data_IF_177248385849
#
_entry.id   IF_177248385849
#
_cell.length_a   1.000
_cell.length_b   1.000
_cell.length_c   1.000
_cell.angle_alpha   90.00
_cell.angle_beta   90.00
_cell.angle_gamma   90.00
#
_symmetry.space_group_name_H-M   'P 1'
#
loop_
_entity.id
_entity.type
_entity.pdbx_description
1 polymer ?
#
# COMPACT_ATOMS: atom_id res chain seq x y z
N UNK A 1 -5.20 24.63 23.11
CA UNK A 1 -6.63 24.65 21.99
C UNK A 1 -6.50 22.96 21.64
N UNK A 2 -7.88 22.74 22.19
CA UNK A 2 -8.06 20.78 22.46
C UNK A 2 -8.74 20.38 20.80
N UNK A 3 -7.61 19.82 20.20
CA UNK A 3 -7.89 18.97 19.26
C UNK A 3 -8.45 17.69 19.25
N UNK A 4 -9.69 17.59 19.56
CA UNK A 4 -9.95 15.82 19.83
C UNK A 4 -9.53 15.19 18.57
N UNK A 5 -8.63 14.42 18.69
CA UNK A 5 -8.61 13.37 17.05
C UNK A 5 -9.72 12.79 17.40
N UNK A 6 -10.58 12.58 16.51
CA UNK A 6 -11.76 11.87 15.97
C UNK A 6 -11.16 10.60 15.59
N UNK A 7 -10.66 9.67 16.15
CA UNK A 7 -10.79 8.35 16.06
C UNK A 7 -9.85 7.45 16.61
N UNK A 8 -10.23 6.83 17.99
CA UNK A 8 -9.98 6.27 19.18
C UNK A 8 -9.19 4.85 18.56
N UNK A 9 -8.69 5.42 16.99
CA UNK A 9 -8.31 3.44 17.28
C UNK A 9 -6.68 3.44 17.74
N UNK A 10 -5.92 2.73 18.77
CA UNK A 10 -4.65 2.74 19.34
C UNK A 10 -3.77 2.65 18.10
N UNK A 11 -2.83 4.05 17.61
CA UNK A 11 -2.24 3.94 16.54
C UNK A 11 -1.41 2.65 16.31
N UNK A 12 -1.09 2.23 17.14
CA UNK A 12 -0.45 1.13 16.91
C UNK A 12 -1.09 -0.43 15.82
N UNK A 13 -2.36 -0.42 16.27
CA UNK A 13 -3.65 -1.51 15.59
C UNK A 13 -3.71 -0.56 14.47
N UNK A 14 -3.46 0.04 14.10
CA UNK A 14 -3.87 0.93 12.79
C UNK A 14 -3.20 0.41 11.83
N UNK A 15 -1.42 1.00 12.51
CA UNK A 15 -0.28 0.44 11.45
C UNK A 15 -0.54 -1.02 10.97
N UNK A 16 -0.86 -2.01 12.16
CA UNK A 16 -0.98 -3.70 11.73
C UNK A 16 -1.93 -3.53 10.84
N UNK A 17 -3.56 -2.83 10.92
CA UNK A 17 -4.22 -2.97 10.05
C UNK A 17 -3.73 -2.93 8.11
N UNK A 18 -3.62 -1.81 8.26
CA UNK A 18 -3.22 -1.17 7.34
C UNK A 18 -2.16 -2.51 6.31
N UNK A 19 -1.56 -2.72 7.25
CA UNK A 19 -0.13 -3.82 6.52
C UNK A 19 -0.96 -4.82 6.44
N UNK A 20 -1.63 -5.21 6.69
CA UNK A 20 -2.36 -6.70 6.80
C UNK A 20 -3.48 -6.75 5.52
N UNK A 21 -3.82 -5.07 5.15
CA UNK A 21 -5.08 -4.95 4.11
C UNK A 21 -4.02 -4.49 2.80
N UNK A 22 -2.97 -4.15 3.00
CA UNK A 22 -1.79 -4.13 1.35
C UNK A 22 -1.14 -5.43 1.35
N UNK A 23 -1.49 -6.26 2.25
CA UNK A 23 -0.42 -7.59 2.08
C UNK A 23 -1.61 -8.22 1.66
N UNK A 24 -2.88 -8.49 2.23
CA UNK A 24 -3.89 -9.36 1.60
C UNK A 24 -4.00 -9.13 -0.01
N UNK A 25 -4.52 -7.21 -0.01
CA UNK A 25 -4.16 -7.26 -1.44
C UNK A 25 -3.17 -7.35 -2.73
N UNK A 26 -1.91 -6.61 -2.10
CA UNK A 26 -0.77 -7.38 -2.75
C UNK A 26 -0.90 -8.73 -3.71
N UNK A 27 -0.75 -9.99 -2.56
CA UNK A 27 -0.93 -11.14 -3.10
C UNK A 27 -2.23 -11.60 -4.04
N UNK A 28 -3.42 -10.71 -3.94
CA UNK A 28 -4.96 -11.06 -4.31
C UNK A 28 -4.10 -10.33 -5.82
N UNK A 29 -3.50 -9.46 -6.35
CA UNK A 29 -3.33 -8.61 -7.44
C UNK A 29 -2.21 -9.49 -8.13
N UNK A 30 -1.35 -10.03 -7.08
CA UNK A 30 -0.10 -11.08 -8.18
C UNK A 30 -1.23 -12.49 -8.77
N UNK A 31 -1.53 -12.88 -7.57
CA UNK A 31 -2.11 -14.36 -8.04
C UNK A 31 -3.27 -13.71 -9.03
N UNK A 32 -4.33 -13.02 -9.40
CA UNK A 32 -4.93 -12.78 -10.42
C UNK A 32 -4.41 -12.10 -11.50
N UNK A 33 -3.68 -12.05 -11.53
CA UNK A 33 -2.32 -11.50 -12.53
C UNK A 33 -1.92 -12.65 -13.45
N UNK A 34 -1.07 -13.40 -12.51
CA UNK A 34 -0.73 -14.69 -12.58
C UNK A 34 -1.69 -15.65 -13.44
N UNK A 35 -2.68 -15.59 -13.14
CA UNK A 35 -3.70 -16.46 -13.83
C UNK A 35 -3.92 -15.87 -14.69
N UNK A 36 -4.06 -14.76 -15.12
CA UNK A 36 -4.37 -14.13 -16.55
C UNK A 36 -3.29 -14.25 -17.21
N UNK A 37 -2.07 -14.63 -16.81
CA UNK A 37 -0.74 -14.44 -17.84
C UNK A 37 -1.06 -16.05 -18.10
N UNK A 38 -1.89 -17.27 -17.84
CA UNK A 38 -1.36 -18.52 -17.99
C UNK A 38 -2.80 -18.91 -18.81
N UNK A 39 -3.90 -17.93 -18.91
CA UNK A 39 -4.79 -18.52 -20.18
C UNK A 39 -4.89 -17.88 -21.20
N UNK A 40 -4.33 -18.77 -22.09
CA UNK A 40 -4.07 -18.17 -23.60
C UNK A 40 -5.51 -18.78 -24.74
N UNK A 41 -6.67 -19.18 -23.60
CA UNK A 41 -8.27 -19.44 -24.52
C UNK A 41 -8.80 -18.39 -24.48
N UNK A 42 -8.56 -16.91 -23.40
CA UNK A 42 -9.29 -16.25 -23.66
C UNK A 42 -9.35 -14.82 -24.33
N UNK A 43 -8.45 -15.11 -25.39
CA UNK A 43 -7.69 -13.94 -26.24
C UNK A 43 -8.65 -13.84 -27.85
N UNK A 44 -9.53 -13.35 -28.28
CA UNK A 44 -9.51 -13.19 -29.14
C UNK A 44 -8.67 -12.77 -30.01
N UNK A 45 -8.33 -13.32 -31.31
CA UNK A 45 -7.42 -12.90 -31.97
C UNK A 45 -7.86 -11.27 -33.00
N UNK A 46 -8.43 -11.25 -32.90
CA UNK A 46 -9.44 -9.65 -33.42
C UNK A 46 -8.37 -8.73 -32.41
N UNK A 47 -7.68 -8.99 -30.99
CA UNK A 47 -7.46 -8.05 -29.90
C UNK A 47 -5.97 -7.31 -31.04
N UNK A 48 -5.89 -6.37 -30.93
CA UNK A 48 -5.19 -5.54 -31.93
C UNK A 48 -4.20 -5.51 -30.80
N UNK A 49 -3.39 -6.07 -29.81
CA UNK A 49 -2.23 -5.52 -28.89
C UNK A 49 -2.40 -6.38 -27.43
N UNK A 50 -2.66 -8.05 -27.82
CA UNK A 50 -2.38 -9.18 -26.93
C UNK A 50 -0.86 -8.71 -26.33
N UNK A 51 -0.01 -8.15 -26.71
CA UNK A 51 1.00 -7.79 -26.25
C UNK A 51 1.34 -6.87 -24.85
N UNK A 52 0.65 -5.71 -25.22
CA UNK A 52 0.70 -5.02 -24.38
C UNK A 52 -0.33 -5.23 -23.01
N UNK A 53 -1.63 -6.00 -23.44
CA UNK A 53 -2.09 -6.86 -21.69
C UNK A 53 -1.12 -7.97 -21.21
N UNK A 54 -0.18 -8.49 -21.85
CA UNK A 54 0.92 -9.21 -21.20
C UNK A 54 1.96 -8.52 -20.36
N UNK A 55 2.06 -7.50 -21.32
CA UNK A 55 3.17 -6.57 -20.53
C UNK A 55 2.49 -5.94 -19.42
N UNK A 56 1.14 -5.66 -19.08
CA UNK A 56 0.62 -5.01 -18.20
C UNK A 56 0.82 -5.64 -17.26
N UNK A 57 -0.09 -7.20 -17.24
CA UNK A 57 0.28 -8.43 -16.56
C UNK A 57 1.08 -8.51 -15.54
N UNK A 58 1.97 -8.76 -16.38
CA UNK A 58 4.02 -8.64 -15.56
C UNK A 58 4.28 -7.37 -14.73
N UNK A 59 4.05 -6.14 -15.47
CA UNK A 59 4.26 -5.10 -14.59
C UNK A 59 3.48 -4.91 -13.12
N UNK A 60 2.06 -5.11 -12.91
CA UNK A 60 1.60 -5.47 -12.18
C UNK A 60 1.69 -6.39 -11.25
N UNK A 61 2.35 -7.53 -11.84
CA UNK A 61 2.75 -8.62 -10.83
C UNK A 61 4.18 -8.04 -9.94
N UNK A 62 5.05 -7.44 -10.45
CA UNK A 62 6.53 -6.77 -10.03
C UNK A 62 6.33 -5.81 -9.36
N UNK A 63 5.48 -4.69 -9.66
CA UNK A 63 5.12 -3.62 -9.05
C UNK A 63 3.66 -4.09 -7.64
N UNK A 64 2.91 -5.23 -7.58
CA UNK A 64 2.36 -5.77 -6.07
C UNK A 64 3.05 -6.32 -5.63
N UNK A 65 4.34 -7.55 -5.83
CA UNK A 65 5.49 -8.49 -5.96
C UNK A 65 6.07 -7.12 -4.77
N UNK A 66 6.47 -5.93 -5.11
CA UNK A 66 7.86 -5.03 -4.04
C UNK A 66 6.71 -4.83 -3.29
N UNK A 67 5.29 -4.70 -2.97
CA UNK A 67 4.65 -3.76 -2.68
C UNK A 67 4.15 -4.89 -1.49
N UNK A 68 3.71 -6.39 -1.62
CA UNK A 68 3.83 -7.48 -0.48
C UNK A 68 5.12 -7.78 0.54
N UNK A 69 6.35 -7.22 -0.23
CA UNK A 69 7.82 -7.88 0.86
C UNK A 69 7.50 -6.23 1.44
N UNK A 70 6.87 -5.32 0.94
CA UNK A 70 6.99 -3.74 1.67
C UNK A 70 6.11 -3.72 2.93
N UNK A 71 5.04 -4.64 2.67
CA UNK A 71 3.59 -4.65 3.75
C UNK A 71 4.33 -5.55 4.68
N UNK A 72 5.14 -7.02 4.35
CA UNK A 72 5.46 -7.98 5.38
C UNK A 72 6.73 -6.92 6.35
N UNK A 73 7.04 -5.98 5.29
CA UNK A 73 8.46 -5.62 6.35
C UNK A 73 7.78 -4.42 7.46
N UNK A 74 6.50 -4.04 7.01
CA UNK A 74 5.59 -2.95 7.73
C UNK A 74 5.02 -3.84 8.96
N UNK A 75 4.52 -5.18 8.97
CA UNK A 75 4.38 -5.97 9.89
C UNK A 75 5.54 -6.80 10.72
N UNK A 76 6.50 -6.53 10.25
CA UNK A 76 7.65 -7.38 11.05
C UNK A 76 8.30 -6.05 11.86
N UNK A 77 8.04 -4.72 11.36
CA UNK A 77 8.59 -3.07 12.14
C UNK A 77 7.85 -3.35 13.27
N UNK A 78 6.61 -3.70 13.24
CA UNK A 78 5.25 -3.31 14.34
C UNK A 78 5.58 -4.47 15.45
N UNK A 79 5.71 -5.62 15.04
CA UNK A 79 5.56 -7.04 15.98
C UNK A 79 6.86 -6.91 16.15
N UNK A 80 8.29 -7.69 15.66
CA UNK A 80 9.56 -7.46 16.10
C UNK A 80 10.58 -6.35 16.45
N UNK A 81 10.22 -5.55 15.86
CA UNK A 81 11.70 -4.43 15.97
C UNK A 81 11.24 -3.65 16.95
N UNK A 82 9.88 -3.03 16.82
CA UNK A 82 9.26 -2.06 17.63
C UNK A 82 10.09 -0.59 18.11
N UNK A 83 11.16 0.08 17.67
CA UNK A 83 11.89 0.75 17.68
C UNK A 83 11.66 2.19 16.64
N UNK A 84 11.72 3.36 16.85
CA UNK A 84 11.35 4.48 16.37
C UNK A 84 12.01 4.52 14.78
N UNK A 85 13.51 3.93 14.76
CA UNK A 85 14.28 4.26 14.01
C UNK A 85 13.48 3.32 12.87
N UNK A 86 13.16 2.00 13.10
CA UNK A 86 13.13 0.81 12.29
C UNK A 86 11.26 1.44 11.25
N UNK A 87 10.18 2.01 12.61
CA UNK A 87 9.25 3.02 11.91
C UNK A 87 9.37 3.91 10.82
N UNK A 88 10.57 4.73 11.07
CA UNK A 88 10.88 5.82 10.08
C UNK A 88 11.15 5.04 8.76
N UNK A 89 12.03 3.73 8.62
CA UNK A 89 12.22 3.20 7.53
C UNK A 89 11.23 2.77 6.80
N UNK A 90 10.18 2.06 7.93
CA UNK A 90 8.66 1.81 6.80
C UNK A 90 7.98 2.91 6.90
N UNK A 91 8.15 3.91 7.18
CA UNK A 91 7.22 5.23 6.88
C UNK A 91 7.54 5.56 5.39
N UNK A 92 9.09 5.82 5.22
CA UNK A 92 9.38 5.72 3.96
C UNK A 92 9.68 4.97 2.89
N UNK A 93 9.15 3.60 3.24
CA UNK A 93 8.28 2.30 2.40
C UNK A 93 7.04 2.78 2.57
N UNK A 94 6.23 2.42 2.84
CA UNK A 94 4.96 3.20 2.87
C UNK A 94 4.77 4.37 2.02
N UNK A 95 5.38 5.24 1.77
CA UNK A 95 5.28 6.01 1.08
C UNK A 95 5.44 5.58 -0.40
N UNK A 96 6.75 4.65 -0.42
CA UNK A 96 6.68 4.01 -2.16
C UNK A 96 5.90 3.06 -2.36
N UNK A 97 5.04 2.62 -1.38
CA UNK A 97 3.80 1.28 -1.58
C UNK A 97 3.02 2.31 -2.37
N UNK A 98 2.62 3.84 -1.68
CA UNK A 98 1.34 4.68 -1.61
C UNK A 98 1.87 4.78 -3.54
N UNK A 99 3.43 5.30 -4.04
CA UNK A 99 3.60 5.71 -5.11
C UNK A 99 2.93 4.16 -6.30
N UNK A 100 3.48 3.17 -6.19
CA UNK A 100 3.60 1.93 -6.34
C UNK A 100 1.65 2.00 -7.13
N UNK A 101 1.07 2.30 -5.81
CA UNK A 101 -0.68 2.40 -6.29
C UNK A 101 -0.97 3.25 -7.17
N UNK A 102 -0.61 4.92 -7.05
CA UNK A 102 -0.96 5.41 -7.82
C UNK A 102 -0.31 5.34 -9.44
N UNK A 103 1.06 4.78 -9.38
CA UNK A 103 1.58 4.06 -10.66
C UNK A 103 0.55 3.34 -11.43
N UNK A 104 -0.18 2.17 -11.07
CA UNK A 104 -0.87 1.07 -11.09
C UNK A 104 -2.33 1.55 -11.32
N UNK A 105 -3.13 2.62 -11.00
CA UNK A 105 -4.08 2.72 -11.23
C UNK A 105 -4.03 3.63 -12.07
N UNK A 106 -3.32 4.65 -12.49
CA UNK A 106 -3.05 5.29 -13.79
C UNK A 106 -2.69 4.18 -15.25
N UNK A 107 -1.84 2.99 -15.12
CA UNK A 107 -2.17 1.59 -15.96
C UNK A 107 -3.07 1.44 -16.73
N UNK A 108 -3.99 0.93 -15.31
CA UNK A 108 -5.59 0.57 -15.21
C UNK A 108 -5.86 1.23 -16.10
N UNK A 109 -5.89 2.54 -15.78
CA UNK A 109 -7.28 3.08 -16.30
C UNK A 109 -6.72 3.51 -18.15
N UNK A 110 -5.57 3.30 -18.33
CA UNK A 110 -4.89 3.48 -19.82
C UNK A 110 -5.30 1.70 -20.54
N UNK A 111 -5.06 0.58 -20.08
CA UNK A 111 -5.94 -0.25 -20.54
C UNK A 111 -6.87 -0.75 -20.86
N UNK A 112 -7.88 -0.06 -19.89
CA UNK A 112 -9.53 0.33 -19.92
C UNK A 112 -10.21 1.01 -20.54
N UNK A 113 -9.39 2.38 -20.85
CA UNK A 113 -9.50 2.96 -22.20
C UNK A 113 -9.59 2.72 -23.50
N UNK A 114 -8.13 1.64 -23.68
CA UNK A 114 -8.15 0.74 -24.59
C UNK A 114 -9.53 -0.52 -24.73
N UNK A 115 -9.84 -1.09 -23.96
CA UNK A 115 -10.42 -2.06 -24.06
C UNK A 115 -12.53 -1.25 -23.81
N UNK A 116 -12.38 -0.59 -23.06
CA UNK A 116 -13.78 -0.12 -23.72
C UNK A 116 -15.40 -0.63 -22.79
N UNK A 117 -15.57 0.22 -21.83
CA UNK A 117 -17.11 0.25 -20.89
C UNK A 117 -16.82 1.99 -20.41
N UNK A 118 -17.38 2.71 -20.65
CA UNK A 118 -17.45 4.02 -20.22
C UNK A 118 -17.99 4.19 -18.89
N UNK A 119 -18.85 2.79 -18.44
CA UNK A 119 -19.88 2.41 -17.01
C UNK A 119 -18.49 2.05 -16.14
N UNK A 120 -17.48 1.32 -16.48
CA UNK A 120 -16.47 0.22 -16.20
C UNK A 120 -15.44 1.55 -15.45
N UNK A 121 -15.04 2.07 -16.99
CA UNK A 121 -14.36 3.49 -16.31
C UNK A 121 -14.52 4.13 -14.86
N UNK A 122 -15.79 4.64 -15.14
CA UNK A 122 -16.55 5.59 -14.14
C UNK A 122 -16.67 5.10 -12.39
N UNK A 123 -16.83 3.43 -12.67
CA UNK A 123 -16.64 2.58 -11.21
C UNK A 123 -15.15 2.54 -10.83
N UNK A 124 -14.13 2.19 -11.40
CA UNK A 124 -12.85 2.39 -11.35
C UNK A 124 -12.25 3.66 -10.90
N UNK A 125 -12.67 4.57 -11.57
CA UNK A 125 -11.98 6.09 -11.28
C UNK A 125 -12.77 6.36 -9.65
N UNK A 126 -13.65 6.00 -9.56
CA UNK A 126 -14.22 6.12 -7.92
C UNK A 126 -13.27 5.41 -6.84
N UNK A 127 -13.26 4.24 -7.60
CA UNK A 127 -12.89 3.06 -6.38
C UNK A 127 -11.24 3.45 -6.20
N UNK A 128 -10.47 3.70 -7.48
CA UNK A 128 -9.27 4.10 -7.23
C UNK A 128 -8.53 5.23 -6.54
N UNK A 129 -9.81 6.89 -6.68
CA UNK A 129 -9.80 8.26 -5.42
C UNK A 129 -9.91 7.38 -4.38
N UNK A 130 -10.98 6.90 -4.26
CA UNK A 130 -11.23 6.55 -2.82
C UNK A 130 -10.14 5.14 -2.23
N UNK A 131 -9.51 4.29 -3.00
CA UNK A 131 -8.31 3.81 -2.56
C UNK A 131 -6.86 4.30 -2.12
N UNK A 132 -6.24 5.52 -2.78
CA UNK A 132 -5.77 6.52 -2.81
C UNK A 132 -5.88 7.61 -2.02
N UNK A 133 -7.00 7.62 -1.30
CA UNK A 133 -7.47 8.54 -0.47
C UNK A 133 -7.46 8.19 1.00
N UNK A 134 -7.94 6.62 1.07
CA UNK A 134 -7.38 5.81 2.06
C UNK A 134 -6.03 5.34 2.81
N UNK A 135 -5.18 4.98 1.21
CA UNK A 135 -3.75 4.77 1.82
C UNK A 135 -2.96 6.02 1.98
N UNK A 136 -3.35 7.44 1.16
CA UNK A 136 -2.84 8.82 1.89
C UNK A 136 -2.88 8.62 3.47
N UNK A 137 -4.33 8.58 4.09
CA UNK A 137 -4.63 8.53 5.35
C UNK A 137 -3.77 7.62 6.36
N UNK A 138 -3.32 6.53 5.49
CA UNK A 138 -2.94 5.53 6.14
C UNK A 138 -1.30 5.76 6.54
N UNK A 139 -0.38 6.35 5.22
CA UNK A 139 0.61 6.89 5.07
C UNK A 139 0.72 7.59 6.78
N UNK A 140 -0.19 8.24 6.74
CA UNK A 140 0.00 9.89 7.73
C UNK A 140 -0.13 9.32 8.89
N UNK A 141 -0.77 7.79 9.44
CA UNK A 141 -1.02 7.26 10.62
C UNK A 141 0.44 6.54 10.94
N UNK A 142 0.73 5.82 9.95
CA UNK A 142 2.40 5.63 9.70
C UNK A 142 3.20 5.92 10.55
N UNK A 143 3.20 7.34 9.40
CA UNK A 143 4.44 8.82 9.92
C UNK A 143 3.98 9.35 11.23
N UNK A 144 3.01 9.17 11.51
CA UNK A 144 2.72 9.70 13.11
C UNK A 144 2.71 9.08 13.82
N UNK A 145 2.89 7.73 14.22
CA UNK A 145 3.28 6.71 15.02
C UNK A 145 4.79 6.71 14.79
N UNK A 146 5.36 6.73 14.02
CA UNK A 146 6.72 6.63 14.06
C UNK A 146 7.32 7.76 15.13
N UNK A 147 6.90 9.14 14.73
CA UNK A 147 7.37 10.57 16.05
C UNK A 147 6.46 10.33 16.80
N UNK A 148 5.67 9.31 17.21
CA UNK A 148 5.02 9.10 18.66
C UNK A 148 5.88 8.63 19.37
N UNK A 149 6.77 7.36 18.79
CA UNK A 149 7.57 6.59 18.99
C UNK A 149 8.74 7.01 19.77
N UNK A 150 9.51 7.47 18.63
CA UNK A 150 10.90 8.56 18.43
C UNK A 150 10.28 9.12 20.05
N UNK A 151 9.20 10.14 20.83
CA UNK A 151 9.17 10.76 21.87
C UNK A 151 9.35 10.16 22.91
N UNK A 152 8.40 9.05 22.69
CA UNK A 152 8.84 7.94 23.76
C UNK A 152 9.88 7.45 24.60
N UNK A 153 10.80 7.51 23.73
CA UNK A 153 12.10 6.58 23.72
C UNK A 153 13.28 7.43 24.50
N UNK A 154 12.98 8.95 23.84
CA UNK A 154 13.78 10.42 24.10
C UNK A 154 13.33 10.26 25.17
N UNK A 155 11.97 10.70 26.22
CA UNK A 155 11.72 10.71 27.62
C UNK A 155 12.31 9.40 27.90
N UNK A 156 12.56 7.97 27.79
CA UNK A 156 12.45 6.97 29.05
C UNK A 156 14.30 7.65 29.05
N UNK A 157 14.78 7.45 28.04
CA UNK A 157 16.38 7.63 28.11
C UNK A 157 16.76 9.36 29.45
N UNK A 158 15.71 10.20 29.02
CA UNK A 158 16.50 11.47 30.08
C UNK A 158 15.77 11.07 31.41
N UNK A 159 14.45 10.38 31.25
CA UNK A 159 14.83 9.75 32.99
C UNK A 159 15.37 8.65 33.77
N UNK A 160 15.93 7.93 33.23
CA UNK A 160 17.25 7.13 33.43
C UNK A 160 18.89 7.89 33.59
N UNK A 161 18.81 9.12 33.09
CA UNK A 161 19.81 9.44 33.10
C UNK A 161 19.78 10.38 34.67
N UNK A 162 18.55 10.83 34.87
CA UNK A 162 18.10 11.57 36.44
C UNK A 162 18.14 10.76 37.58
N UNK A 163 18.07 9.02 37.29
CA UNK A 163 18.27 8.59 38.31
C UNK A 163 19.70 7.95 38.38
N UNK A 164 20.48 8.44 37.87
CA UNK A 164 22.31 7.82 37.75
C UNK A 164 23.30 8.89 38.51
#
# INVERSE_FOLDING_TARGET
>A
MTSQCCFCVPLKAGVVIVSLIWLIYGIYMVISNAINLNDPEKYDPDLRNVNAFQMYSITIIVLYGLMTIGAIFGLFTITLANTSNMLFIYTKIAYVILAIEIISSVMGFIVIILFSSPILLTYLVILAVFSITISVHFVMVISAYAHRRERKETATNDNKLDVL
#
